data_IF_270521375378
#
_entry.id   IF_270521375378
#
_cell.length_a   1.000
_cell.length_b   1.000
_cell.length_c   1.000
_cell.angle_alpha   90.00
_cell.angle_beta   90.00
_cell.angle_gamma   90.00
#
_symmetry.space_group_name_H-M   'P 1'
#
loop_
_entity.id
_entity.type
_entity.pdbx_description
1 polymer ?
#
# COMPACT_ATOMS: atom_id res chain seq x y z
N UNK A 1 -14.42 -29.57 42.69
CA UNK A 1 -14.84 -29.27 41.45
C UNK A 1 -14.14 -27.96 40.92
N UNK A 2 -14.46 -26.80 41.75
CA UNK A 2 -14.73 -25.02 41.67
C UNK A 2 -12.77 -24.91 40.56
N UNK A 3 -12.03 -25.42 41.81
CA UNK A 3 -10.57 -24.99 41.44
C UNK A 3 -9.87 -25.39 40.46
N UNK A 4 -10.44 -26.87 39.93
CA UNK A 4 -9.76 -27.76 39.10
C UNK A 4 -10.27 -26.82 37.68
N UNK A 5 -11.34 -26.42 37.82
CA UNK A 5 -12.17 -25.66 36.69
C UNK A 5 -11.11 -24.39 36.73
N UNK A 6 -11.20 -23.81 37.63
CA UNK A 6 -10.67 -22.55 37.45
C UNK A 6 -8.88 -22.35 36.95
N UNK A 7 -8.31 -23.78 37.13
CA UNK A 7 -7.01 -23.80 36.75
C UNK A 7 -6.96 -24.47 35.21
N UNK A 8 -7.85 -25.43 35.10
CA UNK A 8 -8.04 -25.73 33.56
C UNK A 8 -8.62 -24.03 32.74
N UNK A 9 -9.26 -22.99 33.16
CA UNK A 9 -9.70 -21.76 32.32
C UNK A 9 -8.08 -20.75 32.67
N UNK A 10 -7.60 -20.99 33.46
CA UNK A 10 -6.35 -20.38 33.53
C UNK A 10 -5.33 -20.96 32.56
N UNK A 11 -5.10 -22.11 32.56
CA UNK A 11 -3.93 -22.69 31.39
C UNK A 11 -4.65 -22.41 30.05
N UNK A 12 -6.19 -22.64 30.03
CA UNK A 12 -6.12 -22.52 28.73
C UNK A 12 -6.19 -20.50 27.71
N UNK A 13 -6.88 -19.84 29.13
CA UNK A 13 -6.15 -17.97 28.67
C UNK A 13 -4.80 -18.17 28.69
N UNK A 14 -3.89 -18.54 29.00
CA UNK A 14 -2.38 -18.58 29.08
C UNK A 14 -2.27 -18.73 28.02
N UNK A 15 -2.10 -20.17 27.06
CA UNK A 15 -2.07 -21.11 25.89
C UNK A 15 -2.59 -20.03 24.99
N UNK A 16 -3.37 -19.31 25.02
CA UNK A 16 -3.95 -18.36 24.07
C UNK A 16 -3.06 -17.12 24.06
N UNK A 17 -3.01 -16.77 24.98
CA UNK A 17 -2.17 -15.58 25.24
C UNK A 17 -0.46 -15.87 24.68
N UNK A 18 -0.07 -17.30 24.86
CA UNK A 18 0.94 -17.39 24.25
C UNK A 18 1.32 -17.35 22.54
N UNK A 19 -0.06 -18.14 22.12
CA UNK A 19 -0.34 -18.59 20.60
C UNK A 19 -0.31 -17.18 20.34
N UNK A 20 -1.49 -16.50 20.80
CA UNK A 20 -1.36 -14.60 20.12
C UNK A 20 -0.29 -14.06 19.93
N UNK A 21 0.93 -14.09 20.92
CA UNK A 21 2.34 -13.49 21.42
C UNK A 21 3.18 -14.37 20.15
N UNK A 22 3.00 -15.69 20.09
CA UNK A 22 3.62 -16.12 19.01
C UNK A 22 3.45 -15.60 17.08
N UNK A 23 2.21 -15.86 17.37
CA UNK A 23 1.77 -15.20 15.78
C UNK A 23 1.90 -13.27 15.12
N UNK A 24 2.10 -12.79 16.57
CA UNK A 24 2.23 -11.35 16.29
C UNK A 24 3.64 -11.53 15.51
N UNK A 25 4.83 -12.41 16.79
CA UNK A 25 6.41 -12.20 16.62
C UNK A 25 6.12 -12.93 14.76
N UNK A 26 5.78 -13.76 14.43
CA UNK A 26 5.44 -13.90 12.90
C UNK A 26 5.00 -13.10 11.72
N UNK A 27 4.49 -12.41 12.41
CA UNK A 27 3.78 -10.95 11.54
C UNK A 27 4.74 -9.99 11.43
N UNK A 28 5.19 -9.85 12.75
CA UNK A 28 6.69 -9.09 12.73
C UNK A 28 7.52 -9.63 11.83
N UNK A 29 8.10 -10.43 12.14
CA UNK A 29 8.96 -11.29 10.93
C UNK A 29 8.88 -11.28 9.45
N UNK A 30 7.62 -11.47 9.30
CA UNK A 30 7.21 -11.20 7.56
C UNK A 30 7.45 -10.24 7.13
N UNK A 31 6.81 -8.81 8.06
CA UNK A 31 6.58 -7.43 8.11
C UNK A 31 8.42 -6.72 7.62
N UNK A 32 9.47 -7.08 8.52
CA UNK A 32 10.97 -7.18 8.65
C UNK A 32 11.49 -7.81 7.28
N UNK A 33 10.90 -9.04 7.16
CA UNK A 33 11.94 -9.25 6.02
C UNK A 33 11.25 -8.97 4.60
N UNK A 34 10.16 -8.50 4.42
CA UNK A 34 10.07 -7.46 3.10
C UNK A 34 10.40 -6.19 3.32
N UNK A 35 10.63 -5.93 4.14
CA UNK A 35 11.17 -4.45 4.55
C UNK A 35 13.13 -4.72 4.52
N UNK A 36 13.45 -5.65 4.54
CA UNK A 36 15.22 -5.72 3.92
C UNK A 36 14.94 -6.01 2.45
N UNK A 37 13.91 -6.34 1.64
CA UNK A 37 13.86 -7.46 0.56
C UNK A 37 13.89 -5.34 -0.61
N UNK A 38 12.50 -5.04 0.53
CA UNK A 38 12.42 -3.56 -0.48
C UNK A 38 14.03 -2.77 -0.35
N UNK A 39 14.55 -2.49 0.73
CA UNK A 39 15.26 -1.94 0.90
C UNK A 39 16.44 -2.16 0.07
N UNK A 40 16.67 -3.29 -0.23
CA UNK A 40 17.85 -4.05 -1.29
C UNK A 40 17.51 -3.87 -2.67
N UNK A 41 16.36 -3.83 -2.58
CA UNK A 41 15.36 -3.81 -4.05
C UNK A 41 15.75 -2.07 -5.33
N UNK A 42 15.73 -1.58 -3.82
CA UNK A 42 15.04 -0.01 -4.06
C UNK A 42 16.74 0.28 -4.25
N UNK A 43 17.90 -0.12 -4.04
CA UNK A 43 19.40 0.66 -3.59
C UNK A 43 19.69 0.20 -5.56
N UNK A 44 18.95 -0.97 -5.91
CA UNK A 44 19.18 -1.57 -7.44
C UNK A 44 18.68 -0.42 -8.65
N UNK A 45 19.31 0.03 -9.68
CA UNK A 45 18.52 0.43 -10.64
C UNK A 45 18.60 0.04 -11.87
N UNK A 46 17.63 -0.31 -12.56
CA UNK A 46 17.74 -0.58 -14.17
C UNK A 46 17.67 0.44 -14.82
N UNK A 47 18.28 0.55 -16.29
CA UNK A 47 18.11 1.52 -17.41
C UNK A 47 16.87 0.74 -18.27
N UNK A 48 17.04 -0.15 -18.57
CA UNK A 48 16.16 -1.18 -19.38
C UNK A 48 14.95 -1.36 -19.47
N UNK A 49 14.00 -1.16 -19.78
CA UNK A 49 12.49 -1.85 -19.19
C UNK A 49 13.01 -4.07 -18.84
N UNK A 50 13.78 -4.03 -20.59
CA UNK A 50 13.56 -5.79 -21.29
C UNK A 50 14.66 -6.10 -19.84
N UNK A 51 15.33 -5.61 -19.18
CA UNK A 51 16.47 -6.55 -18.13
C UNK A 51 15.54 -6.21 -16.73
N UNK A 52 14.51 -6.02 -16.59
CA UNK A 52 13.70 -6.07 -15.28
C UNK A 52 13.92 -7.60 -15.11
N UNK A 53 13.74 -8.26 -13.44
CA UNK A 53 13.46 -9.19 -12.84
C UNK A 53 11.75 -9.62 -13.80
N UNK A 54 11.45 -10.86 -13.49
CA UNK A 54 9.89 -11.59 -13.74
C UNK A 54 9.21 -10.75 -12.48
N UNK A 55 9.60 -10.25 -11.58
CA UNK A 55 8.87 -9.58 -10.35
C UNK A 55 9.72 -8.23 -10.06
N UNK A 56 9.28 -7.14 -10.62
CA UNK A 56 9.90 -5.73 -10.77
C UNK A 56 9.65 -4.93 -9.77
N UNK A 57 9.32 -5.28 -9.04
CA UNK A 57 8.55 -5.04 -7.68
C UNK A 57 9.68 -4.45 -6.64
N UNK A 58 9.82 -3.18 -6.37
CA UNK A 58 10.55 -2.31 -5.66
C UNK A 58 11.80 -1.94 -6.32
N UNK A 59 11.73 -2.23 -7.18
CA UNK A 59 12.81 -1.94 -7.97
C UNK A 59 13.37 -0.54 -8.70
N UNK A 60 14.37 0.03 -8.74
CA UNK A 60 14.43 1.26 -9.12
C UNK A 60 14.21 1.42 -11.03
N UNK A 61 13.73 2.49 -11.65
CA UNK A 61 13.90 2.60 -12.78
C UNK A 61 14.37 3.44 -13.64
N UNK A 62 15.39 4.11 -14.25
CA UNK A 62 16.10 5.14 -14.45
C UNK A 62 15.55 5.51 -16.28
N UNK A 63 14.73 5.68 -16.96
CA UNK A 63 14.12 5.56 -18.28
C UNK A 63 14.10 7.43 -19.15
N UNK A 64 14.15 7.50 -20.38
CA UNK A 64 14.24 8.64 -20.80
C UNK A 64 12.69 8.24 -21.59
N UNK A 65 11.81 9.08 -21.66
CA UNK A 65 10.85 8.73 -22.53
C UNK A 65 9.82 9.69 -22.54
N UNK A 66 8.33 9.81 -23.47
CA UNK A 66 7.51 10.80 -23.04
C UNK A 66 6.26 10.37 -22.38
N UNK A 67 5.71 11.54 -21.86
CA UNK A 67 3.82 11.29 -21.69
C UNK A 67 2.79 11.13 -22.46
N UNK A 68 1.91 10.38 -22.15
CA UNK A 68 1.06 10.48 -22.95
C UNK A 68 -0.22 11.34 -22.47
N UNK A 69 -0.25 12.71 -22.87
CA UNK A 69 -0.64 13.91 -22.30
C UNK A 69 -2.52 13.62 -22.40
N UNK A 70 -2.61 13.02 -23.38
CA UNK A 70 -3.86 12.94 -23.88
C UNK A 70 -4.97 11.75 -22.84
N UNK A 71 -4.90 10.83 -22.17
CA UNK A 71 -4.94 10.37 -21.09
C UNK A 71 -4.24 10.67 -19.68
N UNK A 72 -4.83 11.38 -19.09
CA UNK A 72 -4.57 11.28 -17.62
C UNK A 72 -5.64 10.25 -16.68
N UNK A 73 -5.21 9.71 -15.63
CA UNK A 73 -5.85 8.76 -14.85
C UNK A 73 -5.66 9.17 -13.30
N UNK A 74 -7.06 9.68 -12.64
CA UNK A 74 -6.94 9.88 -11.08
C UNK A 74 -7.86 9.18 -10.81
N UNK A 75 -6.79 8.53 -10.12
CA UNK A 75 -6.97 7.45 -9.16
C UNK A 75 -7.91 8.28 -7.77
N UNK A 76 -9.45 7.85 -7.33
CA UNK A 76 -10.16 8.70 -6.44
C UNK A 76 -9.95 8.12 -4.93
N UNK A 77 -11.06 8.90 -4.48
CA UNK A 77 -10.70 8.24 -3.05
C UNK A 77 -9.46 8.29 -2.08
N UNK A 78 -8.80 8.95 -2.51
CA UNK A 78 -6.84 9.32 -1.70
C UNK A 78 -6.79 9.70 -1.02
N UNK A 79 -7.27 9.34 0.48
CA UNK A 79 -7.12 10.39 1.82
C UNK A 79 -5.93 10.09 1.63
N UNK A 80 -4.84 11.35 2.14
CA UNK A 80 -3.94 12.38 2.69
C UNK A 80 -3.96 13.13 3.92
N UNK A 81 -3.68 12.91 4.94
CA UNK A 81 -3.48 13.96 6.14
C UNK A 81 -5.20 14.56 6.21
N UNK A 82 -5.89 13.69 6.29
CA UNK A 82 -7.46 13.75 6.37
C UNK A 82 -8.40 15.04 5.60
N UNK A 83 -7.32 15.14 4.23
CA UNK A 83 -8.32 15.27 3.03
C UNK A 83 -8.50 14.27 1.94
N UNK A 84 -9.60 13.70 1.37
CA UNK A 84 -9.60 13.55 0.32
C UNK A 84 -8.70 14.32 -1.00
N UNK A 85 -8.31 13.31 -1.89
CA UNK A 85 -7.86 13.64 -3.34
C UNK A 85 -7.59 12.96 -4.24
N UNK A 86 -6.93 12.94 -5.49
CA UNK A 86 -6.56 11.85 -6.35
C UNK A 86 -5.31 11.31 -6.24
N UNK A 87 -4.59 10.21 -6.73
CA UNK A 87 -3.38 9.59 -7.09
C UNK A 87 -3.38 10.42 -8.64
N UNK A 88 -2.68 10.91 -9.47
CA UNK A 88 -2.40 11.53 -10.51
C UNK A 88 -1.70 10.03 -10.76
N UNK A 89 -2.24 9.60 -11.86
CA UNK A 89 -1.06 8.60 -12.98
C UNK A 89 -0.99 9.11 -14.27
N UNK A 90 0.02 9.18 -15.23
CA UNK A 90 -0.16 9.22 -16.40
C UNK A 90 0.74 8.53 -17.06
N UNK A 91 0.13 7.76 -18.32
CA UNK A 91 0.90 6.83 -19.52
C UNK A 91 1.67 7.35 -19.72
N UNK A 92 2.92 6.80 -19.91
CA UNK A 92 4.45 7.08 -20.12
C UNK A 92 4.82 6.02 -21.49
N UNK A 93 5.65 6.62 -22.48
CA UNK A 93 6.10 5.77 -23.34
C UNK A 93 7.53 5.74 -22.97
N UNK A 94 8.12 4.92 -23.09
CA UNK A 94 9.86 4.55 -23.50
C UNK A 94 10.22 2.76 -23.57
N UNK A 95 11.00 3.12 -24.78
CA UNK A 95 11.40 1.62 -25.16
C UNK A 95 10.50 1.22 -25.74
N UNK A 96 9.60 1.71 -26.76
CA UNK A 96 8.09 1.09 -26.85
C UNK A 96 7.18 0.43 -26.23
N UNK A 97 7.66 0.12 -24.80
CA UNK A 97 6.83 0.03 -24.08
C UNK A 97 5.92 1.31 -23.18
N UNK A 98 4.46 0.64 -23.10
CA UNK A 98 3.65 1.72 -22.34
C UNK A 98 3.52 1.64 -20.81
N UNK A 99 4.03 2.43 -20.18
CA UNK A 99 3.33 2.39 -18.93
C UNK A 99 2.83 3.09 -17.94
N UNK A 100 2.35 3.20 -16.55
CA UNK A 100 1.74 4.53 -15.95
C UNK A 100 2.80 4.98 -15.17
N UNK A 101 3.14 5.91 -14.93
CA UNK A 101 4.02 6.89 -13.80
C UNK A 101 2.91 7.49 -13.03
N UNK A 102 2.67 7.57 -11.45
CA UNK A 102 2.16 7.87 -10.56
C UNK A 102 3.35 9.27 -10.00
N UNK A 103 2.83 10.22 -10.30
CA UNK A 103 3.08 11.41 -10.02
C UNK A 103 3.06 11.71 -8.98
N UNK A 104 1.69 11.34 -7.65
CA UNK A 104 1.98 11.23 -6.36
C UNK A 104 0.57 12.28 -6.68
N UNK A 105 0.18 12.38 -5.13
CA UNK A 105 -1.51 12.96 -4.68
C UNK A 105 -1.37 14.38 -5.18
N UNK A 106 -2.91 14.82 -5.06
CA UNK A 106 -3.20 15.89 -5.25
C UNK A 106 -5.10 16.08 -4.56
N UNK A 107 -4.71 17.43 -4.07
CA UNK A 107 -6.46 17.52 -3.26
C UNK A 107 -7.73 17.69 -3.84
N UNK A 108 -8.29 16.78 -4.05
CA UNK A 108 -9.79 17.21 -4.47
C UNK A 108 -10.35 18.15 -4.11
N UNK A 109 -10.63 18.84 -5.44
CA UNK A 109 -11.60 19.94 -5.73
C UNK A 109 -12.95 20.11 -4.97
N UNK A 110 -13.44 21.35 -4.24
CA UNK A 110 -14.82 21.26 -3.60
C UNK A 110 -16.11 20.69 -4.65
N UNK A 111 -15.51 20.71 -5.65
CA UNK A 111 -16.83 20.03 -6.62
C UNK A 111 -16.51 18.68 -7.63
N UNK A 112 -17.09 17.64 -7.51
CA UNK A 112 -16.42 16.57 -8.08
C UNK A 112 -16.33 16.79 -9.50
N UNK A 113 -16.85 17.85 -10.34
CA UNK A 113 -17.12 18.38 -11.54
C UNK A 113 -15.88 18.67 -12.40
N UNK A 114 -15.26 19.49 -11.22
CA UNK A 114 -14.10 20.47 -11.21
C UNK A 114 -12.57 19.53 -11.38
N UNK A 115 -12.38 19.40 -12.72
CA UNK A 115 -10.91 18.62 -12.57
C UNK A 115 -9.53 19.35 -12.27
N UNK A 116 -8.76 18.35 -11.65
CA UNK A 116 -7.62 19.17 -10.76
C UNK A 116 -6.36 19.34 -11.78
N UNK A 117 -6.18 20.59 -11.33
CA UNK A 117 -4.93 21.02 -12.80
C UNK A 117 -3.69 19.66 -12.71
N UNK A 118 -3.63 19.59 -13.57
CA UNK A 118 -2.60 18.35 -13.84
C UNK A 118 -1.49 18.88 -15.00
N UNK A 119 -0.23 18.66 -14.25
CA UNK A 119 0.87 19.65 -15.01
C UNK A 119 1.54 18.61 -16.49
N UNK A 120 1.34 19.80 -17.58
CA UNK A 120 1.63 19.04 -18.50
C UNK A 120 3.25 19.34 -19.01
N UNK A 121 3.65 17.94 -19.74
CA UNK A 121 5.18 18.14 -20.57
C UNK A 121 5.00 17.14 -21.61
N UNK A 122 5.54 18.17 -22.79
CA UNK A 122 5.23 17.61 -23.76
C UNK A 122 6.68 17.33 -24.47
N UNK A 123 7.59 17.25 -23.92
CA UNK A 123 9.05 17.06 -24.26
C UNK A 123 9.86 15.54 -23.66
N UNK A 124 10.83 15.12 -24.44
CA UNK A 124 11.38 13.50 -23.75
C UNK A 124 12.31 14.43 -22.35
N UNK A 125 11.69 13.23 -21.74
CA UNK A 125 11.97 13.28 -20.43
C UNK A 125 12.69 12.40 -19.78
N UNK A 126 13.95 12.21 -18.42
CA UNK A 126 14.47 11.66 -17.91
C UNK A 126 13.79 11.15 -17.10
N UNK A 127 13.40 10.29 -16.32
CA UNK A 127 12.53 9.96 -14.42
C UNK A 127 13.10 8.75 -14.25
N UNK A 128 13.29 8.92 -13.18
CA UNK A 128 13.89 7.91 -12.01
C UNK A 128 12.18 7.59 -10.91
N UNK A 129 12.01 6.55 -10.37
CA UNK A 129 11.23 5.81 -10.02
C UNK A 129 11.58 4.83 -9.48
N UNK A 130 10.26 4.20 -8.63
CA UNK A 130 10.02 2.81 -7.73
C UNK A 130 9.14 2.40 -8.35
N UNK A 131 9.38 0.84 -8.96
CA UNK A 131 8.54 0.37 -9.45
C UNK A 131 7.48 -0.24 -8.21
N UNK A 132 6.03 -0.47 -8.69
CA UNK A 132 4.95 -1.00 -7.65
C UNK A 132 4.44 -1.96 -8.50
N UNK A 133 3.08 -2.76 -7.99
CA UNK A 133 2.36 -3.60 -8.75
C UNK A 133 1.21 -3.27 -7.87
N UNK A 134 0.33 -2.12 -8.77
CA UNK A 134 -1.34 -2.26 -8.01
C UNK A 134 -1.92 -3.31 -7.28
N UNK A 135 -2.18 -3.18 -6.35
CA UNK A 135 -2.91 -4.01 -5.57
C UNK A 135 -4.00 -3.76 -5.86
N UNK A 136 -5.39 -4.57 -7.01
CA UNK A 136 -6.62 -4.44 -6.78
C UNK A 136 -7.35 -4.52 -5.40
N UNK A 137 -8.18 -3.96 -5.32
CA UNK A 137 -8.88 -4.42 -4.25
C UNK A 137 -9.74 -5.31 -4.49
N UNK A 138 -9.77 -6.03 -3.27
CA UNK A 138 -10.50 -7.64 -3.30
C UNK A 138 -12.02 -6.74 -3.31
N UNK A 139 -12.82 -6.68 -4.54
CA UNK A 139 -13.84 -6.47 -4.80
C UNK A 139 -14.61 -7.46 -4.66
N UNK A 140 -15.81 -7.37 -3.40
CA UNK A 140 -17.06 -8.42 -3.25
C UNK A 140 -17.91 -8.44 -4.16
N UNK A 141 -17.74 -8.61 -5.52
CA UNK A 141 -19.16 -8.24 -6.33
C UNK A 141 -18.47 -7.91 -7.90
N UNK A 142 -19.03 -8.48 -8.68
CA UNK A 142 -19.09 -7.94 -10.72
C UNK A 142 -19.32 -6.39 -10.90
N UNK A 143 -19.01 -5.39 -9.71
CA UNK A 143 -18.94 -4.49 -9.70
C UNK A 143 -18.02 -4.02 -10.64
N UNK A 144 -18.09 -3.71 -12.07
CA UNK A 144 -17.65 -2.86 -12.86
C UNK A 144 -17.09 -1.52 -12.48
N UNK A 145 -15.83 -1.64 -12.44
CA UNK A 145 -14.72 -0.30 -12.02
C UNK A 145 -15.52 0.92 -12.83
N UNK A 146 -16.15 1.29 -12.73
CA UNK A 146 -17.12 2.56 -13.18
C UNK A 146 -16.00 3.70 -13.98
N UNK A 147 -15.40 3.68 -14.92
CA UNK A 147 -14.58 4.73 -15.58
C UNK A 147 -15.23 5.67 -15.90
N UNK A 148 -15.14 6.71 -15.19
CA UNK A 148 -15.80 7.54 -15.27
C UNK A 148 -15.08 9.01 -16.46
N UNK A 149 -15.42 9.27 -17.46
CA UNK A 149 -14.87 9.77 -18.65
C UNK A 149 -15.09 11.11 -18.56
N UNK A 150 -14.28 12.22 -17.96
CA UNK A 150 -14.31 13.43 -18.06
C UNK A 150 -13.44 14.27 -18.89
N UNK A 151 -14.69 14.62 -19.75
CA UNK A 151 -13.96 16.05 -20.71
C UNK A 151 -13.15 17.10 -20.47
N UNK A 152 -11.92 17.63 -20.32
CA UNK A 152 -11.25 18.90 -20.02
C UNK A 152 -11.37 19.46 -21.47
N UNK A 153 -12.25 20.35 -21.62
CA UNK A 153 -12.24 21.41 -22.59
C UNK A 153 -11.71 22.74 -22.27
N UNK A 154 -10.28 23.17 -22.77
CA UNK A 154 -10.01 24.60 -22.78
C UNK A 154 -8.88 24.98 -23.87
N UNK A 155 -9.20 25.06 -24.89
CA UNK A 155 -8.71 25.75 -26.15
C UNK A 155 -7.43 24.67 -26.02
N UNK A 156 -7.58 23.58 -27.25
CA UNK A 156 -6.58 23.68 -28.23
C UNK A 156 -5.65 21.98 -28.10
N UNK A 157 -6.10 21.40 -26.80
CA UNK A 157 -6.32 19.81 -27.04
C UNK A 157 -7.00 19.06 -26.05
N UNK A 158 -8.15 18.58 -26.70
CA UNK A 158 -8.71 17.70 -25.72
C UNK A 158 -7.64 16.76 -25.09
N UNK A 159 -8.15 17.32 -23.34
CA UNK A 159 -7.51 15.83 -22.82
C UNK A 159 -8.12 15.17 -22.05
N UNK A 160 -8.64 13.90 -22.00
CA UNK A 160 -9.61 12.82 -21.62
C UNK A 160 -8.85 12.62 -19.98
N UNK A 161 -9.77 12.77 -19.46
CA UNK A 161 -9.04 12.84 -17.76
C UNK A 161 -10.55 11.48 -17.34
N UNK A 162 -9.65 10.53 -17.01
CA UNK A 162 -10.22 8.95 -16.56
C UNK A 162 -10.38 8.96 -15.12
N UNK A 163 -11.52 9.29 -14.40
CA UNK A 163 -11.27 8.36 -12.78
C UNK A 163 -11.75 7.62 -12.77
N UNK A 164 -11.02 6.74 -11.94
CA UNK A 164 -10.88 5.21 -11.48
C UNK A 164 -11.02 5.32 -9.57
N UNK A 165 -11.94 4.16 -9.44
CA UNK A 165 -11.72 3.74 -7.91
C UNK A 165 -10.73 2.99 -7.58
N UNK A 166 -10.80 2.10 -8.35
CA UNK A 166 -8.89 0.67 -8.38
C UNK A 166 -8.62 1.09 -10.00
N UNK A 167 -7.46 0.58 -9.83
CA UNK A 167 -6.12 0.43 -10.62
C UNK A 167 -6.13 -1.18 -11.34
N UNK A 168 -7.38 -0.85 -12.40
CA UNK A 168 -7.15 -2.61 -12.82
C UNK A 168 -6.46 -1.62 -14.58
N UNK A 169 -5.28 -2.53 -14.62
CA UNK A 169 -3.99 -2.29 -15.23
C UNK A 169 -4.73 -2.72 -17.01
N UNK A 170 -5.58 -3.92 -16.51
CA UNK A 170 -6.08 -5.12 -18.15
C UNK A 170 -7.01 -3.96 -18.08
N UNK A 171 -8.28 -3.83 -17.86
CA UNK A 171 -9.56 -2.35 -18.68
C UNK A 171 -8.98 -1.02 -18.85
N UNK A 172 -7.80 -0.82 -18.24
CA UNK A 172 -7.18 0.77 -18.45
C UNK A 172 -6.03 0.13 -20.07
N UNK A 173 -5.67 -1.11 -20.23
CA UNK A 173 -5.02 -1.48 -21.48
C UNK A 173 -6.30 -1.52 -22.93
N UNK A 174 -7.18 -2.07 -22.10
CA UNK A 174 -8.35 -1.69 -23.65
C UNK A 174 -8.76 -0.78 -23.92
N UNK A 175 -8.95 0.23 -22.77
CA UNK A 175 -9.41 1.44 -23.16
C UNK A 175 -8.54 2.08 -23.92
N UNK A 176 -7.23 2.28 -23.11
CA UNK A 176 -6.35 3.32 -23.94
C UNK A 176 -6.04 2.66 -25.92
N UNK A 177 -6.30 1.19 -25.75
CA UNK A 177 -6.08 0.48 -27.05
C UNK A 177 -4.93 0.23 -27.58
N UNK A 178 -3.99 0.10 -26.50
CA UNK A 178 -2.26 0.11 -26.32
C UNK A 178 -2.37 -1.04 -25.17
N UNK A 179 -0.62 -2.01 -25.30
CA UNK A 179 -0.72 -2.93 -23.74
C UNK A 179 0.09 -1.89 -23.46
N UNK A 180 0.05 -2.36 -21.92
CA UNK A 180 0.26 -1.81 -20.94
C UNK A 180 0.61 -2.80 -20.13
N UNK A 181 2.55 -2.26 -19.30
CA UNK A 181 3.11 -3.01 -18.39
C UNK A 181 2.04 -3.00 -17.02
N UNK A 182 2.06 -4.64 -16.91
CA UNK A 182 1.32 -5.05 -15.49
C UNK A 182 1.99 -4.54 -13.96
N UNK A 183 2.45 -3.27 -14.21
CA UNK A 183 3.08 -2.27 -13.09
C UNK A 183 3.02 -0.74 -13.59
N UNK A 184 3.44 -0.18 -12.26
CA UNK A 184 3.48 1.28 -12.12
C UNK A 184 4.84 1.92 -11.62
N UNK A 185 5.18 2.89 -12.10
CA UNK A 185 6.40 3.60 -11.87
C UNK A 185 5.74 4.82 -10.54
N UNK A 186 6.46 4.32 -9.81
CA UNK A 186 6.39 5.73 -8.05
C UNK A 186 7.34 6.52 -8.82
N UNK A 187 7.02 8.08 -9.24
CA UNK A 187 7.88 8.93 -9.47
C UNK A 187 8.86 9.27 -8.38
N UNK A 188 10.09 9.32 -8.62
CA UNK A 188 10.93 9.96 -7.22
C UNK A 188 10.63 11.36 -6.67
N UNK A 189 10.16 11.10 -5.44
CA UNK A 189 9.79 12.45 -4.66
C UNK A 189 9.98 13.84 -5.13
N UNK A 190 11.66 13.81 -5.06
CA UNK A 190 12.73 14.97 -5.59
C UNK A 190 12.59 15.48 -7.04
N UNK A 191 12.34 14.55 -7.28
CA UNK A 191 11.86 14.93 -8.82
C UNK A 191 11.01 16.35 -8.82
N UNK A 192 11.05 17.53 -10.11
CA UNK A 192 10.04 18.46 -9.96
C UNK A 192 9.08 18.15 -10.68
N UNK A 193 8.55 16.93 -11.08
CA UNK A 193 6.53 16.45 -11.08
C UNK A 193 6.12 16.27 -10.28
N UNK A 194 7.48 15.80 -8.69
CA UNK A 194 6.62 14.77 -8.18
C UNK A 194 5.40 16.04 -7.18
N UNK A 195 4.45 15.35 -7.12
CA UNK A 195 3.15 16.06 -6.66
C UNK A 195 3.48 15.15 -5.23
N UNK A 196 2.36 15.33 -4.04
CA UNK A 196 2.70 15.14 -3.18
C UNK A 196 2.97 13.24 -2.75
N UNK A 197 3.61 13.03 -2.82
CA UNK A 197 4.48 11.69 -2.58
C UNK A 197 3.87 11.27 -1.22
N UNK A 198 2.92 10.43 -1.11
CA UNK A 198 2.03 9.72 0.38
C UNK A 198 2.40 8.14 0.73
N UNK A 199 3.24 7.64 -0.75
CA UNK A 199 2.79 6.07 -0.84
C UNK A 199 3.62 5.77 0.15
N UNK A 200 3.40 4.80 1.16
CA UNK A 200 4.45 3.95 1.79
C UNK A 200 4.23 2.25 1.54
N UNK A 201 4.96 1.56 0.97
CA UNK A 201 5.25 0.01 0.82
C UNK A 201 4.90 -0.36 2.32
N UNK A 202 5.08 -0.15 3.66
CA UNK A 202 4.80 -0.53 4.39
C UNK A 202 3.75 0.14 5.60
N UNK A 203 2.57 -0.04 5.46
CA UNK A 203 1.97 0.98 6.44
C UNK A 203 1.79 1.20 7.78
N UNK A 204 2.36 -0.79 8.39
CA UNK A 204 2.07 -1.20 9.53
C UNK A 204 3.81 -1.64 10.04
N UNK A 205 5.01 -1.02 10.56
CA UNK A 205 6.33 -1.29 10.83
C UNK A 205 5.94 -2.94 11.88
N UNK A 206 6.89 -3.79 11.83
CA UNK A 206 7.44 -5.00 12.62
C UNK A 206 7.42 -4.42 13.84
N UNK A 207 7.73 -3.64 14.44
CA UNK A 207 8.12 -2.72 15.48
C UNK A 207 6.29 -2.68 16.40
N UNK A 208 5.03 -2.34 15.49
CA UNK A 208 4.35 -2.01 16.51
C UNK A 208 3.91 -4.07 16.77
N UNK A 209 4.06 -4.89 15.51
CA UNK A 209 3.72 -6.49 16.05
C UNK A 209 4.67 -6.99 17.68
N UNK A 210 6.18 -6.75 17.32
CA UNK A 210 6.49 -7.28 18.51
C UNK A 210 5.91 -6.23 19.58
N UNK A 211 5.66 -4.85 19.95
CA UNK A 211 5.18 -4.46 21.18
C UNK A 211 3.68 -4.97 21.36
N UNK A 212 2.64 -5.86 20.27
CA UNK A 212 1.93 -6.75 20.76
C UNK A 212 2.29 -7.67 21.34
N UNK A 213 3.46 -9.02 20.68
CA UNK A 213 3.74 -9.86 21.01
C UNK A 213 4.08 -9.77 22.33
N UNK A 214 4.21 -8.59 22.96
CA UNK A 214 4.84 -8.14 24.77
C UNK A 214 3.83 -8.20 25.20
N UNK A 215 2.95 -7.14 25.01
CA UNK A 215 1.75 -6.87 25.06
C UNK A 215 0.87 -8.25 26.24
N UNK A 216 0.76 -9.07 24.66
CA UNK A 216 0.17 -10.98 24.75
C UNK A 216 0.82 -11.55 25.64
N UNK A 217 2.19 -11.67 25.78
CA UNK A 217 3.21 -12.00 26.85
C UNK A 217 3.02 -11.52 28.52
N UNK A 218 2.86 -10.25 28.47
CA UNK A 218 2.96 -9.47 29.66
C UNK A 218 0.93 -9.75 30.68
N UNK A 219 -0.08 -10.27 29.73
CA UNK A 219 -1.07 -10.87 29.98
C UNK A 219 -1.03 -12.23 30.27
N UNK A 220 -0.35 -12.84 29.65
CA UNK A 220 -0.12 -14.14 30.03
C UNK A 220 0.58 -14.34 31.29
N UNK A 221 1.66 -13.62 31.65
CA UNK A 221 2.30 -13.45 33.00
C UNK A 221 1.76 -13.00 34.17
N UNK A 222 0.58 -11.54 33.86
CA UNK A 222 0.18 -11.53 34.62
C UNK A 222 -1.13 -12.27 35.53
N UNK A 223 -1.78 -13.18 34.33
CA UNK A 223 -2.90 -14.16 34.90
C UNK A 223 -2.29 -15.22 35.70
N UNK A 224 -0.96 -15.73 35.24
CA UNK A 224 -0.10 -16.57 35.74
C UNK A 224 -0.21 -16.22 37.79
N UNK A 225 0.62 -15.02 37.74
CA UNK A 225 1.00 -14.59 38.71
C UNK A 225 -0.34 -14.25 39.74
N UNK A 226 -1.94 -13.49 39.31
CA UNK A 226 -3.05 -13.88 39.75
C UNK A 226 -3.15 -15.27 40.27
N UNK A 227 -3.47 -15.96 39.64
CA UNK A 227 -3.83 -17.35 39.83
C UNK A 227 -2.99 -18.02 40.78
N UNK A 228 -1.96 -17.87 40.87
CA UNK A 228 -0.56 -18.20 42.14
C UNK A 228 -0.93 -18.04 43.04
N UNK A 229 -1.37 -16.53 42.79
CA UNK A 229 -1.97 -15.42 44.20
C UNK A 229 -2.87 -15.83 45.36
N UNK A 230 -4.23 -16.45 44.09
CA UNK A 230 -5.42 -16.95 44.92
C UNK A 230 -5.22 -17.85 45.42
N UNK A 231 -4.96 -18.93 44.42
CA UNK A 231 -4.20 -20.44 45.38
C UNK A 231 -3.31 -20.47 46.51
N UNK A 232 -2.63 -19.70 46.98
CA UNK A 232 -1.48 -18.96 48.35
C UNK A 232 -2.77 -18.85 49.44
N UNK A 233 -3.47 -18.04 48.88
CA UNK A 233 -4.77 -17.14 49.56
C UNK A 233 -6.05 -18.28 49.89
N UNK A 234 -6.20 -19.13 49.11
CA UNK A 234 -6.89 -20.17 49.40
C UNK A 234 -6.88 -21.05 50.16
N UNK A 235 -5.42 -21.69 50.03
CA UNK A 235 -4.67 -22.74 51.13
C UNK A 235 -4.83 -21.80 52.57
N UNK A 236 -4.31 -20.99 52.70
CA UNK A 236 -3.85 -20.09 53.84
C UNK A 236 -5.70 -20.04 54.55
N UNK A 237 -6.29 -19.84 54.03
CA UNK A 237 -7.78 -19.52 54.94
C UNK A 237 -8.43 -21.19 54.68
N UNK A 238 -7.82 -22.29 54.98
CA UNK A 238 -8.51 -23.59 55.23
C UNK A 238 -7.32 -24.14 56.32
N UNK A 239 -6.40 -23.74 56.59
CA UNK A 239 -5.70 -23.83 58.01
C UNK A 239 -5.60 -23.05 59.27
N UNK A 240 -6.94 -22.13 59.49
CA UNK A 240 -7.37 -21.14 60.33
C UNK A 240 -8.61 -21.80 60.79
#
# INVERSE_FOLDING_TARGET
MKRISFLLFTLLMVALCLRLSWWQVERAQEKSQRQVMLERRSEQTYHHIDSLPNDPRWYQLNVMGQFDQRHAILLDNQIHQGRVGYQVLLPFVSQQRLFLINLGWLAAPRYREQLPSIPHYYLPIRLTGLIDIPQSLLQLGEQVDELEELIQEPNSLQQQVLRVQNLNLEQLAQKLQKPLEPWILQLDPNHKLALQQHWQAVVIGPQKHYAYALQWGLIAVAILLLSLWWQRRVKHGQTA
#
